data_IF_665649318517
#
_entry.id   IF_665649318517
#
_cell.length_a   1.000
_cell.length_b   1.000
_cell.length_c   1.000
_cell.angle_alpha   90.00
_cell.angle_beta   90.00
_cell.angle_gamma   90.00
#
_symmetry.space_group_name_H-M   'P 1'
#
loop_
_entity.id
_entity.type
_entity.pdbx_description
1 polymer ?
#
# COMPACT_ATOMS: atom_id res chain seq x y z
N UNK A 1 -10.07 -0.02 -2.48
CA UNK A 1 -9.20 -0.99 -2.63
C UNK A 1 -7.91 -0.89 -1.91
N UNK A 2 -7.15 -1.61 -0.84
CA UNK A 2 -6.20 -1.02 -0.09
C UNK A 2 -4.59 -1.55 -0.58
N UNK A 3 -3.73 -1.46 -1.09
CA UNK A 3 -2.47 -2.12 -1.52
C UNK A 3 -1.72 -2.11 -0.76
N UNK A 4 -1.17 -2.89 0.10
CA UNK A 4 -0.03 -2.89 0.99
C UNK A 4 1.33 -2.98 0.30
N UNK A 5 1.95 -1.75 -0.03
CA UNK A 5 3.65 -1.93 -0.70
C UNK A 5 4.12 -3.10 -0.33
N UNK A 6 5.04 -3.67 -1.54
CA UNK A 6 6.07 -4.38 -1.71
C UNK A 6 5.45 -6.12 -1.34
N UNK A 7 6.63 -7.13 -0.81
CA UNK A 7 6.10 -8.55 -0.31
C UNK A 7 6.32 -9.47 -1.29
N UNK A 8 6.43 -10.66 -0.62
CA UNK A 8 7.86 -11.93 -1.32
C UNK A 8 8.89 -11.72 -1.30
N UNK A 9 9.44 -11.73 -2.42
CA UNK A 9 11.02 -11.53 -2.41
C UNK A 9 11.65 -9.75 -2.48
N UNK A 10 10.50 -8.78 -2.42
CA UNK A 10 10.51 -7.34 -2.27
C UNK A 10 10.24 -6.68 -0.72
N UNK A 11 11.32 -6.59 0.15
CA UNK A 11 11.09 -6.91 1.39
C UNK A 11 10.41 -5.25 1.64
N UNK A 12 10.64 -4.42 0.82
CA UNK A 12 10.98 -2.92 0.93
C UNK A 12 11.87 -2.62 2.13
N UNK A 13 11.74 -1.50 2.47
CA UNK A 13 12.58 -0.38 3.25
C UNK A 13 13.39 -1.72 4.57
N UNK A 14 14.15 -1.71 4.90
CA UNK A 14 15.04 -1.99 5.81
C UNK A 14 15.04 -1.05 6.99
N UNK A 15 14.79 -1.28 8.53
CA UNK A 15 14.90 -0.70 9.59
C UNK A 15 16.27 -1.11 9.99
N UNK A 16 16.96 -0.30 10.89
CA UNK A 16 18.12 -0.52 12.03
C UNK A 16 18.03 -1.86 12.52
N UNK A 17 16.61 -2.31 13.10
CA UNK A 17 16.61 -3.60 13.63
C UNK A 17 15.74 -4.56 12.78
N UNK A 18 16.38 -4.75 11.52
CA UNK A 18 15.64 -5.22 10.61
C UNK A 18 14.29 -5.59 10.64
N UNK A 19 13.25 -4.79 10.76
CA UNK A 19 12.29 -4.38 10.60
C UNK A 19 11.84 -4.21 8.96
N UNK A 20 11.12 -5.13 8.40
CA UNK A 20 10.96 -4.52 6.98
C UNK A 20 9.52 -4.10 6.49
N UNK A 21 9.48 -3.13 5.59
CA UNK A 21 8.91 -2.36 5.61
C UNK A 21 7.22 -3.49 5.03
N UNK A 22 7.61 -4.30 4.12
CA UNK A 22 6.30 -5.27 3.69
C UNK A 22 5.67 -5.77 4.65
N UNK A 23 5.84 -6.01 6.27
CA UNK A 23 5.48 -6.91 7.18
C UNK A 23 4.67 -5.88 7.99
N UNK A 24 4.96 -4.63 8.04
CA UNK A 24 4.34 -3.35 8.79
C UNK A 24 3.25 -3.12 7.97
N UNK A 25 3.93 -2.55 6.51
CA UNK A 25 2.48 -2.02 5.88
C UNK A 25 0.95 -3.05 5.47
N UNK A 26 1.55 -4.68 5.95
CA UNK A 26 1.02 -5.87 5.56
C UNK A 26 0.03 -5.81 6.88
N UNK A 27 1.02 -5.68 7.94
CA UNK A 27 -0.25 -5.53 8.98
C UNK A 27 -1.43 -4.51 9.37
N UNK A 28 -1.18 -2.96 8.63
CA UNK A 28 -1.63 -1.61 9.06
C UNK A 28 -2.81 -2.43 8.36
N UNK A 29 -2.43 -2.72 6.65
CA UNK A 29 -3.51 -2.78 5.53
C UNK A 29 -5.13 -3.93 6.43
N UNK A 30 -4.56 -4.92 7.09
CA UNK A 30 -5.18 -5.40 7.53
C UNK A 30 -6.21 -5.22 8.31
N UNK A 31 -5.71 -4.36 9.49
CA UNK A 31 -6.14 -3.83 10.49
C UNK A 31 -7.14 -2.51 9.99
N UNK A 32 -6.44 -1.67 8.67
CA UNK A 32 -7.87 -0.94 7.88
C UNK A 32 -8.62 -1.59 7.75
N UNK A 33 -8.41 -3.06 6.88
CA UNK A 33 -9.40 -3.32 6.18
C UNK A 33 -10.19 -3.99 7.57
N UNK A 34 -10.05 -4.41 8.25
CA UNK A 34 -11.20 -5.02 9.18
C UNK A 34 -11.67 -3.59 9.87
N UNK A 35 -11.58 -2.51 10.26
CA UNK A 35 -12.05 -1.15 10.56
C UNK A 35 -13.45 -1.14 9.28
N UNK A 36 -12.78 -0.73 7.52
CA UNK A 36 -13.83 -0.31 6.75
C UNK A 36 -14.92 -1.70 6.83
N UNK A 37 -14.50 -2.91 6.91
CA UNK A 37 -15.37 -3.79 6.68
C UNK A 37 -16.70 -3.70 8.04
N UNK A 38 -16.66 -3.36 8.56
CA UNK A 38 -17.31 -2.91 10.04
C UNK A 38 -18.49 -2.26 9.22
N UNK A 39 -18.15 -1.21 8.45
CA UNK A 39 -19.27 -0.12 7.60
C UNK A 39 -20.28 -1.23 7.18
N UNK A 40 -21.47 -1.36 6.71
CA UNK A 40 -22.80 -2.02 6.14
C UNK A 40 -22.20 -1.31 4.74
N UNK A 41 -21.93 -0.33 4.19
CA UNK A 41 -21.47 0.95 3.40
C UNK A 41 -20.45 0.79 2.36
N UNK A 42 -19.39 0.25 3.22
CA UNK A 42 -18.04 -0.21 2.85
C UNK A 42 -17.45 -1.19 2.58
N UNK A 43 -16.75 -1.56 1.53
CA UNK A 43 -16.23 -3.39 1.18
C UNK A 43 -14.69 -2.92 1.19
N UNK A 44 -13.43 -3.48 1.98
CA UNK A 44 -12.53 -3.50 1.06
C UNK A 44 -12.02 -4.64 0.51
N UNK A 45 -11.34 -4.28 -0.46
CA UNK A 45 -10.40 -5.51 -1.14
C UNK A 45 -9.36 -5.20 -0.89
N UNK A 46 -7.76 -6.17 -0.68
CA UNK A 46 -6.75 -5.79 -1.30
C UNK A 46 -6.05 -6.34 -2.03
N UNK A 47 -5.03 -5.74 -2.43
CA UNK A 47 -3.98 -6.42 -3.76
C UNK A 47 -3.12 -7.24 -3.83
N UNK A 48 -2.86 -7.83 -1.99
CA UNK A 48 -2.22 -8.85 -1.26
C UNK A 48 -3.11 -8.64 -0.07
N UNK A 49 -2.86 -10.19 0.30
CA UNK A 49 -3.29 -10.63 1.81
C UNK A 49 -2.43 -10.94 3.07
N UNK A 50 -1.21 -11.25 1.38
CA UNK A 50 -0.47 -12.53 2.31
C UNK A 50 1.33 -11.90 1.93
N UNK A 51 2.19 -12.47 2.33
CA UNK A 51 3.77 -12.20 1.98
C UNK A 51 4.18 -12.88 0.37
N UNK A 52 3.52 -11.89 -0.47
CA UNK A 52 3.66 -12.34 -2.32
C UNK A 52 4.03 -11.21 -2.62
N UNK A 53 4.99 -11.23 -3.99
CA UNK A 53 4.98 -10.11 -4.35
C UNK A 53 4.27 -9.90 -5.77
N UNK A 54 3.74 -8.50 -5.80
CA UNK A 54 2.61 -8.13 -6.77
C UNK A 54 3.37 -7.26 -7.60
N UNK A 55 3.64 -7.71 -8.68
CA UNK A 55 3.95 -6.71 -9.86
C UNK A 55 2.82 -5.01 -9.64
N UNK A 56 3.81 -3.96 -9.89
CA UNK A 56 3.13 -2.43 -9.82
C UNK A 56 1.70 -2.70 -10.87
N UNK A 57 1.61 -2.93 -12.14
CA UNK A 57 0.87 -2.84 -12.98
C UNK A 57 -0.32 -3.69 -12.58
N UNK A 58 -0.01 -5.26 -11.86
CA UNK A 58 -0.97 -5.94 -11.41
C UNK A 58 -2.15 -5.37 -10.56
N UNK A 59 -1.42 -4.35 -9.94
CA UNK A 59 -1.96 -3.83 -8.63
C UNK A 59 -2.97 -2.95 -8.60
N UNK A 60 -2.81 -2.14 -9.85
CA UNK A 60 -3.45 -0.62 -10.42
C UNK A 60 -4.61 -1.43 -11.23
N UNK A 61 -4.24 -2.85 -12.10
CA UNK A 61 -4.90 -3.88 -12.73
C UNK A 61 -6.31 -4.25 -11.71
N UNK A 62 -5.70 -4.85 -10.74
CA UNK A 62 -6.92 -5.34 -9.72
C UNK A 62 -7.61 -4.29 -9.23
N UNK A 63 -7.39 -3.27 -8.70
CA UNK A 63 -7.96 -2.06 -8.26
C UNK A 63 -9.33 -1.76 -9.61
N UNK A 64 -8.85 -1.81 -10.61
CA UNK A 64 -9.64 -1.19 -11.97
C UNK A 64 -10.83 -2.33 -12.57
N UNK A 65 -10.75 -3.76 -11.88
CA UNK A 65 -11.13 -4.70 -12.40
C UNK A 65 -11.93 -4.77 -11.46
N UNK A 66 -11.93 -4.92 -10.06
CA UNK A 66 -12.71 -4.20 -9.21
C UNK A 66 -13.69 -3.37 -8.61
N UNK A 67 -13.53 -2.59 -9.80
CA UNK A 67 -14.11 -1.33 -9.41
C UNK A 67 -14.02 -0.43 -8.47
N UNK A 68 -12.88 -0.06 -8.03
CA UNK A 68 -12.54 0.84 -6.91
C UNK A 68 -12.92 1.93 -6.76
N UNK A 69 -14.06 2.74 -5.70
CA UNK A 69 -13.91 4.06 -6.20
C UNK A 69 -12.28 4.66 -5.53
N UNK A 70 -11.93 4.17 -4.20
CA UNK A 70 -10.86 4.56 -3.61
C UNK A 70 -9.71 3.76 -3.92
N UNK A 71 -8.31 4.23 -4.05
CA UNK A 71 -7.13 3.38 -4.19
C UNK A 71 -6.21 3.99 -3.54
N UNK A 72 -5.94 3.27 -2.17
CA UNK A 72 -5.08 3.60 -1.50
C UNK A 72 -3.70 3.06 -1.00
N UNK A 73 -2.42 3.25 -1.34
CA UNK A 73 -1.03 2.45 -1.04
C UNK A 73 -0.82 2.46 0.00
N UNK A 74 -0.17 2.06 0.95
CA UNK A 74 0.89 1.78 2.22
C UNK A 74 1.77 1.40 2.55
N UNK A 75 3.03 2.80 2.15
CA UNK A 75 4.02 2.38 2.73
C UNK A 75 4.95 2.80 3.88
N UNK A 76 6.16 2.52 4.15
CA UNK A 76 6.81 3.06 5.51
C UNK A 76 8.23 2.95 4.60
N UNK A 77 8.08 3.97 3.91
CA UNK A 77 9.74 4.04 2.95
C UNK A 77 10.49 4.41 3.84
N UNK A 78 11.99 4.69 3.67
CA UNK A 78 12.93 4.89 4.48
C UNK A 78 13.70 6.27 3.14
N UNK A 79 14.45 7.18 4.08
CA UNK A 79 15.18 8.16 3.93
C UNK A 79 16.68 8.53 3.82
N UNK A 80 17.52 8.67 3.16
CA UNK A 80 18.90 8.41 3.93
C UNK A 80 19.50 9.48 5.26
N UNK A 81 18.26 10.18 5.44
CA UNK A 81 18.98 11.12 6.64
C UNK A 81 17.63 10.84 7.51
N UNK A 82 18.11 9.88 8.35
CA UNK A 82 17.23 9.45 9.57
C UNK A 82 16.73 10.26 10.50
N UNK A 83 16.85 11.77 10.61
CA UNK A 83 16.02 12.57 10.85
C UNK A 83 14.65 12.82 10.23
N UNK A 84 14.52 12.63 9.16
CA UNK A 84 13.45 12.52 8.51
C UNK A 84 12.13 11.35 9.09
N UNK A 85 11.46 12.10 9.74
CA UNK A 85 10.06 11.47 10.59
C UNK A 85 8.84 11.96 10.32
N UNK A 86 7.77 11.24 10.27
CA UNK A 86 6.40 11.49 10.66
C UNK A 86 5.53 10.68 9.15
N UNK A 87 4.18 11.02 9.40
CA UNK A 87 3.34 10.63 8.56
C UNK A 87 3.33 11.37 7.37
N UNK A 88 3.04 10.91 5.52
CA UNK A 88 2.52 11.88 4.57
C UNK A 88 1.89 11.28 3.95
N UNK A 89 1.19 12.27 2.97
CA UNK A 89 0.38 11.59 1.67
C UNK A 89 0.60 11.61 0.60
N UNK A 90 0.97 11.00 -0.39
CA UNK A 90 1.37 11.90 -1.87
C UNK A 90 0.13 10.94 -2.36
N UNK A 91 0.22 12.02 -3.60
CA UNK A 91 -1.33 11.59 -4.89
C UNK A 91 -0.70 12.04 -6.62
N UNK A 92 -0.83 11.33 -7.52
CA UNK A 92 0.05 11.39 -8.63
C UNK A 92 -0.45 12.94 -8.65
N UNK A 93 0.60 13.80 -9.16
CA UNK A 93 0.84 14.74 -10.04
C UNK A 93 0.21 15.00 -11.62
N UNK A 94 -1.01 15.23 -11.94
CA UNK A 94 -1.65 14.62 -13.36
C UNK A 94 -1.14 16.02 -13.91
N UNK A 95 0.20 15.21 -14.21
CA UNK A 95 0.88 16.00 -15.54
C UNK A 95 0.17 15.63 -16.94
N UNK A 96 -0.82 16.76 -17.57
CA UNK A 96 -1.55 16.47 -18.69
C UNK A 96 -0.57 16.41 -19.56
N UNK A 97 -0.10 15.36 -20.01
CA UNK A 97 0.99 15.08 -20.75
C UNK A 97 0.52 13.72 -22.02
N UNK A 98 -0.44 14.33 -22.71
CA UNK A 98 -0.75 13.15 -24.30
C UNK A 98 -2.34 12.75 -24.18
N UNK A 99 -2.93 13.66 -25.02
CA UNK A 99 -4.28 13.36 -25.33
C UNK A 99 -4.11 11.74 -26.52
#
# INVERSE_FOLDING_TARGET
MIDPGHGGEDPGAMGKYKTREKDVVLQIARRLRALIDKDAKMKAYMTRNEDVFIPLKVRVAKARKMQADLFVSIHADAFTNRSARGSSVFAPIQNRRNK
#
